data_IF_372866349167
#
_entry.id   IF_372866349167
#
_cell.length_a   1.000
_cell.length_b   1.000
_cell.length_c   1.000
_cell.angle_alpha   90.00
_cell.angle_beta   90.00
_cell.angle_gamma   90.00
#
_symmetry.space_group_name_H-M   'P 1'
#
loop_
_entity.id
_entity.type
_entity.pdbx_description
1 polymer ?
#
# COMPACT_ATOMS: atom_id res chain seq x y z
N UNK A 1 -25.98 12.37 16.51
CA UNK A 1 -24.58 11.71 16.48
C UNK A 1 -24.41 10.28 16.06
N UNK A 2 -24.14 9.14 14.90
CA UNK A 2 -24.37 8.26 15.34
C UNK A 2 -22.89 7.30 15.16
N UNK A 3 -22.62 7.18 16.42
CA UNK A 3 -22.13 6.65 17.33
C UNK A 3 -21.61 5.09 16.28
N UNK A 4 -20.93 4.89 14.98
CA UNK A 4 -20.73 3.71 14.59
C UNK A 4 -19.65 3.02 14.93
N UNK A 5 -19.60 1.56 15.34
CA UNK A 5 -18.85 0.65 15.93
C UNK A 5 -18.32 0.72 14.37
N UNK A 6 -17.26 1.34 14.48
CA UNK A 6 -16.24 1.77 12.89
C UNK A 6 -15.43 0.36 12.53
N UNK A 7 -16.39 -0.67 11.90
CA UNK A 7 -15.88 -1.32 10.96
C UNK A 7 -14.57 -0.89 10.21
N UNK A 8 -13.57 -1.37 10.31
CA UNK A 8 -12.47 -1.83 9.54
C UNK A 8 -12.11 -2.15 7.86
N UNK A 9 -12.12 -1.24 7.13
CA UNK A 9 -12.18 -1.89 5.59
C UNK A 9 -10.99 -3.30 5.64
N UNK A 10 -12.10 -4.64 5.12
CA UNK A 10 -11.24 -5.78 4.69
C UNK A 10 -10.30 -5.63 4.00
N UNK A 11 -9.23 -6.10 3.58
CA UNK A 11 -8.01 -6.35 2.25
C UNK A 11 -8.29 -8.02 1.90
N UNK A 12 -9.03 -7.89 1.54
CA UNK A 12 -9.42 -9.37 0.59
C UNK A 12 -8.51 -10.23 -0.05
N UNK A 13 -7.57 -9.84 -0.63
CA UNK A 13 -6.89 -9.99 -1.90
C UNK A 13 -4.87 -8.91 -1.85
N UNK A 14 -3.84 -9.20 -1.75
CA UNK A 14 -2.80 -8.44 -2.43
C UNK A 14 -1.80 -9.32 -3.56
N UNK A 15 -1.83 -8.49 -4.55
CA UNK A 15 -0.41 -8.65 -5.16
C UNK A 15 0.51 -7.87 -5.19
N UNK A 16 1.90 -8.99 -5.40
CA UNK A 16 3.19 -8.03 -4.83
C UNK A 16 3.62 -8.00 -6.34
N UNK A 17 4.01 -7.54 -6.90
CA UNK A 17 5.30 -7.31 -8.08
C UNK A 17 6.41 -7.06 -7.36
N UNK A 18 7.81 -7.74 -7.12
CA UNK A 18 8.59 -7.22 -6.29
C UNK A 18 9.77 -6.42 -7.90
N UNK A 19 10.34 -5.46 -7.43
CA UNK A 19 11.48 -5.22 -8.59
C UNK A 19 12.86 -5.28 -7.88
N UNK A 20 13.93 -5.73 -8.59
CA UNK A 20 14.83 -6.05 -8.21
C UNK A 20 16.48 -5.28 -9.24
N UNK A 21 16.32 -3.87 -8.41
CA UNK A 21 16.77 -2.98 -9.28
C UNK A 21 17.48 -2.16 -7.84
N UNK A 22 18.15 -1.52 -8.17
CA UNK A 22 18.72 -0.58 -6.97
C UNK A 22 18.22 1.11 -7.04
N UNK A 23 16.35 0.93 -7.48
CA UNK A 23 16.11 1.75 -7.11
C UNK A 23 15.01 1.99 -5.56
N UNK A 24 14.79 2.98 -5.00
CA UNK A 24 14.08 2.94 -3.88
C UNK A 24 12.87 2.26 -3.67
N UNK A 25 12.02 1.92 -5.23
CA UNK A 25 10.47 1.49 -5.48
C UNK A 25 11.12 -0.13 -5.51
N UNK A 26 10.81 -0.38 -3.84
CA UNK A 26 10.98 -2.18 -3.90
C UNK A 26 9.77 -3.16 -4.33
N UNK A 27 8.92 -2.76 -4.50
CA UNK A 27 7.57 -3.75 -5.41
C UNK A 27 6.31 -2.78 -5.92
N UNK A 28 5.61 -2.79 -6.92
CA UNK A 28 4.23 -2.43 -7.26
C UNK A 28 3.33 -3.21 -6.39
N UNK A 29 2.71 -2.77 -5.52
CA UNK A 29 1.28 -3.43 -5.18
C UNK A 29 -0.36 -3.04 -5.88
N UNK A 30 -1.07 -4.42 -5.72
CA UNK A 30 -2.76 -3.95 -5.89
C UNK A 30 -2.82 -5.15 -4.52
N UNK A 31 -4.03 -4.35 -4.63
CA UNK A 31 -5.20 -4.79 -3.99
C UNK A 31 -6.70 -5.32 -4.37
N UNK A 32 -7.21 -5.92 -3.66
CA UNK A 32 -8.73 -6.20 -3.66
C UNK A 32 -9.21 -5.79 -2.14
N UNK A 33 -9.95 -4.89 -1.53
CA UNK A 33 -10.74 -4.52 -0.59
C UNK A 33 -12.12 -4.89 -0.82
N UNK A 34 -12.90 -5.73 0.41
CA UNK A 34 -14.20 -6.06 0.39
C UNK A 34 -14.60 -7.31 -0.83
N UNK A 35 -13.57 -7.45 -1.16
CA UNK A 35 -13.85 -8.51 -2.47
C UNK A 35 -14.58 -7.43 -3.85
N UNK A 36 -14.90 -6.13 -3.41
CA UNK A 36 -15.44 -5.28 -4.49
C UNK A 36 -14.64 -4.36 -5.14
N UNK A 37 -13.18 -3.59 -4.25
CA UNK A 37 -12.55 -2.78 -5.09
C UNK A 37 -11.33 -3.00 -4.91
N UNK A 38 -10.55 -2.82 -6.52
CA UNK A 38 -9.01 -3.54 -6.95
C UNK A 38 -8.13 -1.82 -6.69
N UNK A 39 -7.75 -1.87 -5.83
CA UNK A 39 -6.72 -0.88 -6.06
C UNK A 39 -5.71 -1.06 -6.75
N UNK A 40 -4.99 -0.10 -7.43
CA UNK A 40 -3.84 -0.55 -8.48
C UNK A 40 -2.72 0.53 -7.95
N UNK A 41 -1.15 0.55 -8.39
CA UNK A 41 0.06 1.42 -8.59
C UNK A 41 0.10 2.16 -6.85
N UNK A 42 -0.18 0.98 -5.93
CA UNK A 42 0.19 1.29 -4.47
C UNK A 42 1.59 0.47 -5.18
N UNK A 43 2.81 1.16 -3.91
CA UNK A 43 4.24 0.74 -3.98
C UNK A 43 4.70 0.59 -2.73
N UNK A 44 5.87 -0.47 -2.29
CA UNK A 44 6.69 -0.30 -1.36
C UNK A 44 7.93 0.41 -1.98
N UNK A 45 8.71 0.76 -0.51
CA UNK A 45 9.20 2.10 -1.06
C UNK A 45 10.26 1.79 0.25
N UNK A 46 11.58 1.78 -0.17
CA UNK A 46 12.90 2.32 1.15
C UNK A 46 13.28 3.24 1.04
N UNK A 47 12.71 3.74 2.06
CA UNK A 47 13.28 5.64 2.86
C UNK A 47 14.33 5.30 3.33
N UNK A 48 14.99 6.63 4.11
CA UNK A 48 15.70 6.85 4.99
C UNK A 48 15.42 5.78 6.41
N UNK A 49 14.40 5.86 6.86
CA UNK A 49 13.91 4.62 7.88
C UNK A 49 13.63 3.50 7.90
N UNK A 50 13.37 2.69 6.81
CA UNK A 50 13.19 1.51 6.57
C UNK A 50 11.92 1.56 5.39
N UNK A 51 11.04 0.59 4.76
CA UNK A 51 10.14 0.21 4.26
C UNK A 51 9.14 1.07 4.78
N UNK A 52 8.33 1.41 3.80
CA UNK A 52 7.14 2.16 3.98
C UNK A 52 6.32 2.04 2.72
N UNK A 53 4.63 1.67 2.59
CA UNK A 53 3.93 1.75 1.63
C UNK A 53 3.46 3.53 1.29
N UNK A 54 3.69 3.09 0.13
CA UNK A 54 3.00 4.32 -1.07
C UNK A 54 1.89 4.05 -1.83
N UNK A 55 0.91 5.57 -1.33
CA UNK A 55 -0.46 5.32 -2.26
C UNK A 55 -0.21 5.53 -3.88
N UNK A 56 -1.34 5.46 -4.84
CA UNK A 56 -0.61 5.57 -5.98
C UNK A 56 -1.54 6.76 -5.68
N UNK A 57 -0.33 7.88 -6.98
CA UNK A 57 -0.68 9.17 -6.66
C UNK A 57 0.16 9.51 -8.21
N UNK A 58 -0.39 10.72 -8.48
CA UNK A 58 0.10 11.68 -10.01
C UNK A 58 -0.17 12.75 -9.67
N UNK A 59 1.31 13.20 -10.27
CA UNK A 59 1.02 14.10 -11.02
C UNK A 59 0.28 15.62 -11.30
N UNK A 60 0.38 16.51 -10.50
CA UNK A 60 -0.70 17.95 -11.27
C UNK A 60 -0.04 18.23 -11.79
N UNK A 61 -0.75 19.64 -12.44
CA UNK A 61 -0.22 21.09 -13.40
C UNK A 61 0.94 21.71 -12.79
N UNK A 62 0.58 21.78 -11.51
CA UNK A 62 1.84 23.09 -10.55
C UNK A 62 2.99 21.83 -10.51
N UNK A 63 3.24 21.02 -10.93
CA UNK A 63 4.59 19.73 -10.09
C UNK A 63 4.06 19.06 -9.01
N UNK A 64 3.02 18.95 -8.22
CA UNK A 64 2.82 18.71 -6.65
C UNK A 64 2.48 16.92 -7.12
N UNK A 65 2.76 15.75 -6.52
CA UNK A 65 2.00 14.80 -6.00
C UNK A 65 1.04 14.60 -5.18
N UNK A 66 -0.05 14.50 -6.15
CA UNK A 66 -1.04 14.16 -5.00
C UNK A 66 -1.46 12.40 -5.05
N UNK A 67 -1.91 12.21 -3.82
CA UNK A 67 -2.76 11.19 -3.96
C UNK A 67 -4.04 10.60 -4.49
N UNK A 68 -4.19 9.56 -5.27
CA UNK A 68 -5.02 8.96 -5.66
C UNK A 68 -5.98 8.59 -4.61
N UNK A 69 -5.75 7.48 -3.82
CA UNK A 69 -6.63 7.31 -3.21
C UNK A 69 -5.43 7.15 -1.88
N UNK A 70 -6.40 7.41 -0.72
CA UNK A 70 -5.27 6.94 0.64
C UNK A 70 -6.24 6.77 1.62
N UNK A 71 -5.97 5.85 2.83
CA UNK A 71 -6.61 5.67 3.96
C UNK A 71 -6.80 7.02 4.86
N UNK A 72 -8.16 6.90 5.47
CA UNK A 72 -8.67 8.25 6.53
C UNK A 72 -8.45 8.23 6.98
N UNK A 73 -8.84 6.51 7.83
CA UNK A 73 -8.48 6.70 9.10
C UNK A 73 -7.25 6.66 9.43
N UNK A 74 -6.45 6.80 10.86
CA UNK A 74 -5.04 6.21 11.14
C UNK A 74 -5.34 4.24 11.19
N UNK A 75 -5.83 4.03 11.63
CA UNK A 75 -6.08 2.39 11.67
C UNK A 75 -6.03 1.71 10.69
N UNK A 76 -6.65 2.09 9.91
CA UNK A 76 -6.98 1.53 8.06
C UNK A 76 -5.45 1.84 7.80
N UNK A 77 -5.20 3.04 7.88
CA UNK A 77 -3.39 3.22 7.43
C UNK A 77 -2.64 2.15 8.27
N UNK A 78 -2.49 2.07 9.45
CA UNK A 78 -1.83 1.06 9.86
C UNK A 78 -1.96 -0.51 9.42
N UNK A 79 -3.11 -0.62 9.60
CA UNK A 79 -3.67 -2.13 9.52
C UNK A 79 -3.04 -2.26 7.84
N UNK A 80 -3.91 -1.70 6.61
CA UNK A 80 -3.08 -1.67 5.01
C UNK A 80 -1.25 -1.83 5.07
N UNK A 81 -0.35 -1.00 6.00
CA UNK A 81 0.88 -0.89 5.87
C UNK A 81 1.43 -1.81 6.50
N UNK A 82 1.35 -2.64 7.68
CA UNK A 82 1.70 -4.29 8.34
C UNK A 82 1.28 -5.01 7.32
N UNK A 83 -0.12 -5.27 6.56
CA UNK A 83 -0.35 -6.27 5.71
C UNK A 83 0.64 -6.34 4.19
N UNK A 84 0.56 -5.52 3.88
CA UNK A 84 1.28 -4.88 2.40
C UNK A 84 2.93 -5.21 2.96
N UNK A 85 3.36 -5.08 3.97
CA UNK A 85 5.01 -5.42 4.58
C UNK A 85 5.05 -6.17 4.81
N UNK A 86 4.15 -7.21 5.60
CA UNK A 86 4.31 -8.59 6.05
C UNK A 86 4.47 -9.90 4.76
N UNK A 87 3.54 -9.61 3.69
CA UNK A 87 3.06 -10.14 2.38
C UNK A 87 4.83 -9.79 1.65
N UNK A 88 5.15 -8.39 1.46
CA UNK A 88 6.29 -8.33 0.90
C UNK A 88 7.72 -9.09 1.42
N UNK A 89 7.64 -9.07 2.80
CA UNK A 89 8.99 -9.90 3.45
C UNK A 89 8.90 -11.00 3.06
N UNK A 90 7.45 -11.90 3.30
CA UNK A 90 7.64 -13.11 3.32
C UNK A 90 8.03 -13.58 1.53
N UNK A 91 7.15 -12.37 0.65
CA UNK A 91 7.96 -13.22 -0.92
C UNK A 91 10.03 -12.13 -1.20
N UNK A 92 10.20 -11.88 -0.73
CA UNK A 92 11.29 -11.23 -0.70
C UNK A 92 12.22 -12.25 0.42
N UNK A 93 11.81 -12.83 1.45
CA UNK A 93 12.70 -13.78 1.89
C UNK A 93 13.04 -14.97 1.10
N UNK A 94 12.20 -15.59 0.30
CA UNK A 94 12.35 -16.65 -0.56
C UNK A 94 14.03 -16.81 -1.51
N UNK A 95 14.68 -17.34 -1.12
CA UNK A 95 16.22 -17.76 -1.73
C UNK A 95 15.35 -18.15 -2.91
N UNK A 96 15.70 -17.69 -3.96
CA UNK A 96 15.82 -18.30 -5.56
C UNK A 96 16.36 -19.12 -5.85
#
# INVERSE_FOLDING_TARGET
MLAANKETLEISNIKINLIKDNSKVKALVSLVIEDSLALHGIKVVEGNSGLFVAMPSRKTKDNEYKDIVHPITPEFRKNMQETILEVYHEMSAEPV
#
